data_IF_246374347526
#
_entry.id   IF_246374347526
#
_cell.length_a   1.000
_cell.length_b   1.000
_cell.length_c   1.000
_cell.angle_alpha   90.00
_cell.angle_beta   90.00
_cell.angle_gamma   90.00
#
_symmetry.space_group_name_H-M   'P 1'
#
loop_
_entity.id
_entity.type
_entity.pdbx_description
1 polymer ?
#
# COMPACT_ATOMS: atom_id res chain seq x y z
N UNK A 1 -13.04 -42.15 -23.87
CA UNK A 1 -11.89 -41.04 -23.69
C UNK A 1 -12.85 -39.44 -24.33
N UNK A 2 -13.12 -39.03 -23.17
CA UNK A 2 -14.20 -37.84 -23.69
C UNK A 2 -13.12 -36.74 -23.60
N UNK A 3 -12.25 -36.35 -24.74
CA UNK A 3 -11.56 -35.37 -25.78
C UNK A 3 -12.74 -33.59 -25.34
N UNK A 4 -12.59 -33.40 -24.12
CA UNK A 4 -13.56 -31.98 -23.82
C UNK A 4 -12.33 -30.97 -23.97
N UNK A 5 -12.54 -30.82 -25.22
CA UNK A 5 -11.94 -30.01 -26.36
C UNK A 5 -11.78 -28.20 -25.86
N UNK A 6 -11.34 -27.61 -24.70
CA UNK A 6 -11.11 -26.25 -24.50
C UNK A 6 -11.59 -25.86 -25.78
N UNK A 7 -12.81 -24.37 -25.82
CA UNK A 7 -12.85 -23.16 -26.77
C UNK A 7 -11.93 -22.95 -26.99
N UNK A 8 -11.30 -23.09 -28.12
CA UNK A 8 -10.00 -22.29 -28.38
C UNK A 8 -10.28 -20.79 -29.86
N UNK A 9 -10.48 -19.88 -29.74
CA UNK A 9 -10.67 -18.50 -30.63
C UNK A 9 -9.58 -18.52 -31.65
N UNK A 10 -10.56 -18.68 -32.85
CA UNK A 10 -9.41 -18.05 -34.04
C UNK A 10 -8.33 -17.40 -33.83
N UNK A 11 -7.73 -17.73 -34.05
CA UNK A 11 -6.31 -16.84 -34.65
C UNK A 11 -6.67 -16.09 -35.67
N UNK A 12 -5.98 -14.41 -36.47
CA UNK A 12 -6.06 -14.52 -37.57
C UNK A 12 -5.62 -14.82 -39.15
N UNK A 13 -4.68 -15.60 -38.87
CA UNK A 13 -3.64 -16.33 -39.67
C UNK A 13 -4.84 -17.62 -39.65
N UNK A 14 -5.36 -18.01 -38.90
CA UNK A 14 -6.65 -18.90 -39.31
C UNK A 14 -7.79 -18.80 -40.12
N UNK A 15 -7.81 -17.47 -39.81
CA UNK A 15 -9.51 -16.83 -40.81
C UNK A 15 -9.04 -16.84 -41.88
N UNK A 16 -7.63 -16.06 -42.36
CA UNK A 16 -7.58 -16.40 -43.54
C UNK A 16 -7.41 -17.62 -44.69
N UNK A 17 -7.04 -18.77 -43.47
CA UNK A 17 -7.00 -19.71 -44.04
C UNK A 17 -8.66 -20.20 -44.31
N UNK A 18 -9.49 -19.71 -43.43
CA UNK A 18 -10.71 -20.48 -44.13
C UNK A 18 -10.98 -19.24 -44.99
N UNK A 19 -10.64 -18.16 -44.89
CA UNK A 19 -11.11 -17.28 -46.60
C UNK A 19 -10.89 -17.53 -47.74
N UNK A 20 -9.57 -18.26 -47.08
CA UNK A 20 -9.04 -18.90 -49.10
C UNK A 20 -9.99 -20.22 -49.14
N UNK A 21 -10.32 -21.34 -48.09
CA UNK A 21 -10.43 -22.41 -48.87
C UNK A 21 -12.33 -22.29 -48.72
N UNK A 22 -13.05 -21.27 -48.20
CA UNK A 22 -14.30 -21.11 -48.28
C UNK A 22 -14.62 -20.50 -50.33
N UNK A 23 -13.25 -19.57 -50.00
CA UNK A 23 -13.57 -19.50 -51.90
C UNK A 23 -12.90 -20.23 -53.01
N UNK A 24 -12.12 -21.22 -52.39
CA UNK A 24 -11.83 -22.46 -52.90
C UNK A 24 -12.66 -23.40 -53.33
N UNK A 25 -13.97 -23.53 -52.60
CA UNK A 25 -15.23 -24.42 -52.45
C UNK A 25 -15.02 -25.59 -51.60
N UNK A 26 -14.06 -25.50 -50.43
CA UNK A 26 -13.74 -26.71 -49.75
C UNK A 26 -15.23 -27.26 -48.84
N UNK A 27 -15.26 -28.22 -48.33
CA UNK A 27 -16.34 -28.39 -47.18
C UNK A 27 -15.84 -28.19 -45.82
N UNK A 28 -17.05 -27.32 -44.91
CA UNK A 28 -16.36 -26.79 -44.02
C UNK A 28 -15.71 -28.03 -42.68
N UNK A 29 -16.06 -28.92 -43.63
CA UNK A 29 -15.71 -30.58 -42.49
C UNK A 29 -14.01 -30.99 -42.65
N UNK A 30 -13.50 -30.04 -43.97
CA UNK A 30 -12.11 -30.41 -44.71
C UNK A 30 -11.18 -29.16 -43.47
N UNK A 31 -11.72 -28.28 -43.79
CA UNK A 31 -11.41 -26.38 -43.51
C UNK A 31 -11.15 -26.99 -41.32
N UNK A 32 -12.22 -27.66 -40.66
CA UNK A 32 -12.13 -28.14 -39.81
C UNK A 32 -10.79 -28.82 -39.10
N UNK A 33 -10.78 -30.11 -40.51
CA UNK A 33 -10.04 -31.31 -39.65
C UNK A 33 -8.10 -30.70 -40.21
N UNK A 34 -7.90 -29.74 -41.34
CA UNK A 34 -7.04 -29.04 -41.50
C UNK A 34 -6.37 -28.04 -40.28
N UNK A 35 -7.40 -27.16 -39.79
CA UNK A 35 -7.14 -26.19 -38.89
C UNK A 35 -7.18 -26.83 -37.71
N UNK A 36 -7.32 -28.14 -37.33
CA UNK A 36 -7.39 -28.87 -35.66
C UNK A 36 -8.73 -27.85 -34.96
N UNK A 37 -9.90 -27.89 -35.53
CA UNK A 37 -10.74 -27.50 -34.65
C UNK A 37 -12.08 -27.86 -35.17
N UNK A 38 -13.23 -28.09 -34.32
CA UNK A 38 -14.82 -28.86 -34.55
C UNK A 38 -15.36 -28.06 -35.69
N UNK A 39 -15.83 -29.06 -36.51
CA UNK A 39 -16.59 -28.78 -37.49
C UNK A 39 -17.71 -27.44 -37.13
N UNK A 40 -18.27 -27.16 -36.00
CA UNK A 40 -19.23 -26.51 -35.21
C UNK A 40 -18.55 -24.61 -35.15
N UNK A 41 -17.50 -24.73 -35.10
CA UNK A 41 -16.04 -23.75 -34.66
C UNK A 41 -16.46 -22.99 -36.69
N UNK A 42 -16.06 -23.63 -37.21
CA UNK A 42 -16.03 -23.09 -38.73
C UNK A 42 -17.64 -22.76 -39.17
N UNK A 43 -18.43 -23.56 -39.28
CA UNK A 43 -19.63 -23.55 -39.38
C UNK A 43 -20.42 -22.13 -38.70
N UNK A 44 -20.14 -21.98 -37.35
CA UNK A 44 -20.15 -20.83 -36.63
C UNK A 44 -19.50 -19.22 -36.76
N UNK A 45 -18.22 -19.33 -37.22
CA UNK A 45 -17.16 -18.76 -37.31
C UNK A 45 -18.27 -17.89 -39.08
N UNK A 46 -18.25 -18.90 -39.61
CA UNK A 46 -18.61 -18.33 -41.63
C UNK A 46 -20.18 -18.40 -41.11
N UNK A 47 -20.92 -18.79 -40.80
CA UNK A 47 -21.97 -18.03 -40.50
C UNK A 47 -22.39 -17.10 -39.99
N UNK A 48 -21.68 -16.54 -38.99
CA UNK A 48 -22.11 -15.12 -38.22
C UNK A 48 -21.35 -13.81 -38.34
N UNK A 49 -20.63 -14.20 -39.53
CA UNK A 49 -19.33 -13.52 -39.97
C UNK A 49 -19.27 -13.06 -41.51
N UNK A 50 -20.00 -13.93 -42.42
CA UNK A 50 -20.48 -13.64 -43.43
C UNK A 50 -20.78 -12.45 -43.57
N UNK A 51 -20.77 -11.07 -44.99
CA UNK A 51 -21.78 -10.46 -45.36
C UNK A 51 -21.77 -10.34 -46.95
N UNK A 52 -23.22 -10.55 -46.96
CA UNK A 52 -23.68 -10.60 -48.70
C UNK A 52 -23.40 -12.17 -49.16
N UNK A 53 -23.14 -12.78 -47.99
CA UNK A 53 -22.95 -14.46 -48.60
C UNK A 53 -21.15 -14.58 -48.67
N UNK A 54 -20.46 -13.84 -48.63
CA UNK A 54 -19.36 -14.06 -48.58
C UNK A 54 -18.10 -13.97 -47.45
N UNK A 55 -17.25 -14.60 -46.92
CA UNK A 55 -17.02 -14.64 -46.08
C UNK A 55 -15.70 -13.59 -46.32
N UNK A 56 -15.19 -12.80 -45.08
CA UNK A 56 -13.96 -11.69 -44.77
C UNK A 56 -13.05 -11.67 -43.69
N UNK A 57 -11.70 -12.52 -43.82
CA UNK A 57 -11.47 -12.63 -42.69
C UNK A 57 -10.76 -11.53 -41.77
N UNK A 58 -10.63 -10.04 -42.89
CA UNK A 58 -10.15 -9.17 -41.93
C UNK A 58 -11.60 -8.00 -41.41
N UNK A 59 -12.56 -8.90 -41.95
CA UNK A 59 -14.17 -8.32 -41.44
C UNK A 59 -14.31 -9.22 -39.90
N UNK A 60 -14.32 -10.27 -40.14
CA UNK A 60 -14.26 -11.03 -38.72
C UNK A 60 -13.44 -11.12 -38.02
N UNK A 61 -12.35 -10.59 -38.31
CA UNK A 61 -11.02 -10.07 -37.13
C UNK A 61 -11.65 -8.52 -36.78
N UNK A 62 -11.79 -7.81 -37.42
CA UNK A 62 -12.15 -6.59 -36.57
C UNK A 62 -13.55 -6.44 -35.78
N UNK A 63 -14.24 -7.33 -36.62
CA UNK A 63 -15.60 -7.32 -35.72
C UNK A 63 -15.61 -8.37 -34.58
N UNK A 64 -14.59 -9.29 -34.54
CA UNK A 64 -14.19 -10.06 -33.04
C UNK A 64 -12.91 -8.91 -32.36
N UNK A 65 -12.64 -7.97 -32.62
CA UNK A 65 -11.87 -7.26 -31.62
C UNK A 65 -12.40 -6.54 -31.13
N UNK A 66 -13.67 -5.88 -31.95
CA UNK A 66 -14.71 -4.65 -31.24
C UNK A 66 -15.94 -5.57 -30.46
N UNK A 67 -16.17 -6.96 -30.48
CA UNK A 67 -16.62 -7.52 -29.57
C UNK A 67 -15.89 -7.79 -28.14
N UNK A 68 -15.11 -8.55 -28.30
CA UNK A 68 -13.95 -8.65 -27.44
C UNK A 68 -13.71 -7.11 -26.65
N UNK A 69 -12.95 -6.40 -27.11
CA UNK A 69 -12.94 -4.80 -26.33
C UNK A 69 -14.38 -4.35 -25.69
N UNK A 70 -15.76 -5.38 -25.92
CA UNK A 70 -17.03 -5.21 -25.15
C UNK A 70 -17.17 -6.19 -23.99
N UNK A 71 -16.59 -7.32 -23.94
CA UNK A 71 -16.34 -8.23 -23.49
C UNK A 71 -15.54 -8.21 -22.49
N UNK A 72 -16.05 -7.35 -21.10
CA UNK A 72 -15.48 -7.51 -20.07
C UNK A 72 -16.34 -7.17 -19.07
N UNK A 73 -15.69 -7.70 -17.44
CA UNK A 73 -17.20 -7.44 -16.59
C UNK A 73 -17.56 -6.27 -16.90
N UNK A 74 -18.73 -5.72 -16.10
CA UNK A 74 -19.25 -4.31 -15.93
C UNK A 74 -18.63 -4.04 -14.99
N UNK A 75 -17.99 -2.67 -14.41
CA UNK A 75 -17.48 -2.17 -13.33
C UNK A 75 -18.26 -1.97 -11.86
N UNK A 76 -18.22 -2.87 -11.02
CA UNK A 76 -19.12 -2.43 -9.59
C UNK A 76 -19.92 -1.30 -9.68
N UNK A 77 -19.63 -0.20 -10.50
CA UNK A 77 -20.01 1.34 -10.23
C UNK A 77 -21.58 1.16 -9.93
N UNK A 78 -22.45 0.51 -10.22
CA UNK A 78 -23.67 0.25 -10.06
C UNK A 78 -24.20 0.34 -8.37
N UNK A 79 -23.35 -0.35 -7.85
CA UNK A 79 -23.45 -0.38 -6.07
C UNK A 79 -23.42 0.86 -5.63
N UNK A 80 -24.07 2.18 -5.47
CA UNK A 80 -23.92 2.69 -4.82
C UNK A 80 -23.47 3.29 -3.47
N UNK A 81 -23.30 2.02 -2.50
CA UNK A 81 -23.11 1.95 -1.04
C UNK A 81 -21.61 1.41 -1.26
N UNK A 82 -21.22 0.53 -2.04
CA UNK A 82 -19.93 -0.03 -2.17
C UNK A 82 -18.83 1.24 -3.11
N UNK A 83 -19.71 2.09 -3.72
CA UNK A 83 -18.99 3.26 -4.61
C UNK A 83 -18.73 4.47 -3.71
N UNK A 84 -19.49 4.77 -2.59
CA UNK A 84 -19.51 5.68 -1.86
C UNK A 84 -18.73 5.52 -0.40
N UNK A 85 -18.17 4.31 -0.08
CA UNK A 85 -17.64 3.86 0.82
C UNK A 85 -16.20 3.81 0.19
N UNK A 86 -15.94 3.11 -0.92
CA UNK A 86 -14.34 3.00 -0.77
C UNK A 86 -13.79 4.57 -1.27
N UNK A 87 -14.59 5.47 -2.42
CA UNK A 87 -14.84 6.68 -2.49
C UNK A 87 -14.24 7.65 -1.21
N UNK A 88 -14.99 7.33 -0.15
CA UNK A 88 -14.92 8.29 1.31
C UNK A 88 -13.25 7.77 1.58
N UNK A 89 -13.01 6.77 1.80
CA UNK A 89 -12.01 5.91 2.46
C UNK A 89 -10.70 6.47 1.80
N UNK A 90 -10.60 6.50 0.35
CA UNK A 90 -9.89 6.96 -0.85
C UNK A 90 -9.30 8.86 -0.47
N UNK A 91 -10.73 9.55 -0.44
CA UNK A 91 -10.84 10.93 0.29
C UNK A 91 -9.72 11.10 1.48
N UNK A 92 -10.31 10.00 2.63
CA UNK A 92 -9.56 10.13 3.78
C UNK A 92 -7.97 9.42 3.53
N UNK A 93 -7.70 8.59 2.60
CA UNK A 93 -6.40 8.50 2.29
C UNK A 93 -5.57 7.23 2.40
N UNK A 94 -7.12 5.72 2.66
CA UNK A 94 -6.88 5.05 2.48
C UNK A 94 -6.05 4.52 0.87
N UNK A 95 -5.55 3.62 0.73
CA UNK A 95 -5.01 3.04 -0.36
C UNK A 95 -5.84 1.90 -1.22
N UNK A 96 -6.27 1.89 -2.35
CA UNK A 96 -6.96 0.36 -2.45
C UNK A 96 -6.50 -0.46 -1.78
N UNK A 97 -5.30 -0.57 -1.72
CA UNK A 97 -4.82 -2.11 -0.82
C UNK A 97 -5.19 -2.16 0.36
N UNK A 98 -5.43 -1.21 1.05
CA UNK A 98 -5.46 -1.17 2.22
C UNK A 98 -7.11 -1.32 2.60
N UNK A 99 -7.99 -0.57 1.64
CA UNK A 99 -9.37 -0.65 1.70
C UNK A 99 -9.81 -2.52 1.42
N UNK A 100 -9.66 -2.53 0.52
CA UNK A 100 -9.59 -4.14 0.30
C UNK A 100 -9.65 -4.94 0.86
N UNK A 101 -7.80 -4.93 1.64
CA UNK A 101 -8.11 -5.82 2.64
C UNK A 101 -8.55 -5.87 3.99
N UNK A 102 -8.63 -4.69 4.09
CA UNK A 102 -9.71 -4.35 5.57
C UNK A 102 -10.87 -4.84 5.00
N UNK A 103 -11.73 -4.69 3.89
CA UNK A 103 -12.85 -5.50 3.94
C UNK A 103 -12.86 -6.73 3.90
N UNK A 104 -11.77 -7.74 3.46
CA UNK A 104 -11.88 -8.62 3.53
C UNK A 104 -11.63 -8.81 5.00
N UNK A 105 -11.05 -8.44 5.63
CA UNK A 105 -10.61 -8.93 7.29
C UNK A 105 -11.99 -8.93 7.97
N UNK A 106 -13.11 -8.01 7.97
CA UNK A 106 -14.10 -7.74 8.19
C UNK A 106 -15.14 -8.73 8.04
N UNK A 107 -14.84 -9.47 6.50
CA UNK A 107 -15.72 -10.35 5.99
C UNK A 107 -15.68 -11.47 6.77
N UNK A 108 -14.07 -11.90 7.14
CA UNK A 108 -13.75 -12.74 7.62
C UNK A 108 -14.35 -12.77 9.42
N UNK A 109 -14.26 -11.48 9.86
CA UNK A 109 -15.13 -11.55 11.38
C UNK A 109 -16.67 -11.49 10.93
N UNK A 110 -17.35 -11.57 10.38
CA UNK A 110 -18.69 -11.58 10.05
C UNK A 110 -19.52 -10.25 10.16
N UNK A 111 -18.57 -9.07 10.30
CA UNK A 111 -18.82 -7.69 10.18
C UNK A 111 -19.21 -7.38 8.90
N UNK A 112 -18.83 -7.68 8.04
CA UNK A 112 -19.62 -7.70 6.05
C UNK A 112 -19.89 -8.75 5.73
N UNK A 113 -20.60 -8.83 4.26
CA UNK A 113 -20.49 -10.04 3.84
C UNK A 113 -19.95 -9.96 2.23
N UNK A 114 -19.75 -10.91 1.57
CA UNK A 114 -19.21 -11.21 0.39
C UNK A 114 -19.77 -10.09 -0.59
N UNK A 115 -21.48 -9.48 -0.53
CA UNK A 115 -21.51 -8.34 -1.57
C UNK A 115 -21.12 -7.65 -1.43
N UNK A 116 -19.95 -6.70 -0.51
CA UNK A 116 -19.86 -5.63 0.35
C UNK A 116 -18.47 -5.52 -0.47
N UNK A 117 -17.95 -6.63 -1.08
CA UNK A 117 -16.29 -6.93 -1.07
C UNK A 117 -16.01 -6.21 -2.13
N UNK A 118 -14.76 -4.97 -2.59
CA UNK A 118 -14.42 -4.71 -3.97
C UNK A 118 -12.78 -5.21 -3.85
N UNK A 119 -12.25 -5.61 -4.78
CA UNK A 119 -11.17 -6.02 -5.38
C UNK A 119 -9.87 -4.75 -5.49
N UNK A 120 -9.01 -4.34 -4.74
CA UNK A 120 -7.78 -3.62 -4.84
C UNK A 120 -7.72 -3.37 -6.57
N UNK A 121 -7.82 -3.91 -7.60
CA UNK A 121 -7.21 -3.74 -8.72
C UNK A 121 -8.75 -3.27 -9.65
N UNK A 122 -9.97 -3.69 -8.78
CA UNK A 122 -10.97 -3.50 -9.27
C UNK A 122 -11.32 -1.82 -8.88
N UNK A 123 -11.07 -0.96 -7.75
CA UNK A 123 -10.42 -0.05 -6.94
C UNK A 123 -9.77 0.47 -7.80
N UNK A 124 -8.89 0.33 -8.38
CA UNK A 124 -7.59 0.82 -9.23
C UNK A 124 -8.00 1.61 -10.72
N UNK A 125 -8.94 0.19 -11.28
CA UNK A 125 -9.21 0.75 -12.97
C UNK A 125 -10.66 1.74 -12.54
N UNK A 126 -11.26 1.46 -11.08
CA UNK A 126 -12.92 2.69 -11.18
C UNK A 126 -11.45 4.25 -10.94
N UNK A 127 -10.65 4.33 -10.18
CA UNK A 127 -9.78 5.24 -10.18
C UNK A 127 -9.36 6.02 -11.76
N UNK A 128 -8.62 4.97 -12.27
CA UNK A 128 -8.24 5.61 -13.70
C UNK A 128 -8.72 5.38 -14.58
N UNK A 129 -9.44 4.11 -14.85
CA UNK A 129 -10.28 4.15 -16.22
C UNK A 129 -12.00 4.80 -16.06
N UNK A 130 -12.08 4.68 -14.97
CA UNK A 130 -13.90 5.55 -14.87
C UNK A 130 -14.52 6.93 -15.50
N UNK A 131 -15.17 7.19 -15.95
CA UNK A 131 -15.52 8.42 -16.39
C UNK A 131 -16.11 9.16 -14.71
N UNK A 132 -16.89 8.13 -13.78
CA UNK A 132 -16.81 8.57 -12.69
C UNK A 132 -15.17 8.99 -11.25
N UNK A 133 -14.54 7.93 -11.47
CA UNK A 133 -13.10 8.30 -10.77
C UNK A 133 -12.20 9.39 -11.43
N UNK A 134 -12.57 10.11 -12.25
CA UNK A 134 -12.09 10.80 -13.35
C UNK A 134 -12.74 12.74 -13.05
N UNK A 135 -14.07 12.02 -12.65
CA UNK A 135 -14.82 12.99 -12.34
C UNK A 135 -14.57 14.04 -10.98
N UNK A 136 -14.61 12.87 -9.97
CA UNK A 136 -14.13 12.84 -8.46
C UNK A 136 -12.43 13.20 -8.66
N UNK A 137 -11.68 12.93 -9.36
CA UNK A 137 -10.34 13.34 -9.44
C UNK A 137 -10.01 11.88 -8.37
N UNK A 138 -10.49 11.19 -8.21
CA UNK A 138 -9.73 10.31 -6.87
C UNK A 138 -8.52 10.13 -7.25
N UNK A 139 -7.87 9.94 -8.17
CA UNK A 139 -6.32 9.71 -8.79
C UNK A 139 -5.18 10.87 -7.47
N UNK A 140 -6.07 12.02 -7.47
CA UNK A 140 -4.98 12.92 -6.37
C UNK A 140 -5.28 12.48 -4.60
N UNK A 141 -6.18 11.45 -4.52
CA UNK A 141 -5.87 11.20 -2.86
C UNK A 141 -5.29 9.85 -3.21
N UNK A 142 -4.33 9.27 -4.14
CA UNK A 142 -3.71 8.30 -4.43
C UNK A 142 -2.02 8.80 -3.36
N UNK A 143 -1.21 7.91 -2.53
CA UNK A 143 -0.06 7.78 -2.09
C UNK A 143 1.10 8.47 -2.96
N UNK A 144 1.13 8.03 -4.60
CA UNK A 144 1.94 7.76 -5.05
C UNK A 144 2.07 8.58 -6.21
N UNK A 145 2.49 9.81 -6.72
CA UNK A 145 2.85 10.80 -8.10
C UNK A 145 3.87 9.98 -8.27
N UNK A 146 3.63 9.05 -9.78
CA UNK A 146 5.13 8.30 -10.07
C UNK A 146 6.32 9.35 -10.30
N UNK A 147 7.09 9.30 -9.01
CA UNK A 147 8.43 10.33 -9.34
C UNK A 147 9.29 9.73 -9.75
N UNK A 148 9.94 9.70 -10.51
CA UNK A 148 11.13 8.98 -11.77
C UNK A 148 12.83 9.41 -10.68
N UNK A 149 12.92 7.88 -9.94
CA UNK A 149 14.52 8.49 -9.28
C UNK A 149 15.30 9.16 -9.76
N UNK A 150 15.96 10.40 -9.77
CA UNK A 150 17.26 10.54 -10.34
C UNK A 150 17.97 10.52 -9.33
N UNK A 151 19.54 10.42 -9.85
CA UNK A 151 21.00 10.51 -9.30
C UNK A 151 20.90 11.18 -8.38
N UNK A 152 20.70 10.87 -6.85
CA UNK A 152 22.10 12.22 -6.08
C UNK A 152 22.97 11.64 -5.78
N UNK A 153 23.74 12.71 -6.06
CA UNK A 153 25.27 12.53 -5.25
C UNK A 153 25.53 12.45 -3.68
N UNK A 154 25.58 11.38 -3.42
CA UNK A 154 26.18 11.07 -1.74
C UNK A 154 26.74 12.45 -0.85
N UNK A 155 26.46 12.95 -0.02
CA UNK A 155 26.61 14.01 0.55
C UNK A 155 27.97 13.23 1.92
N UNK A 156 29.45 13.29 1.92
CA UNK A 156 29.95 13.73 2.67
C UNK A 156 29.53 13.53 3.93
N UNK A 157 29.54 12.34 4.91
CA UNK A 157 29.14 12.38 6.37
C UNK A 157 30.22 13.32 6.88
N UNK A 158 29.47 14.51 8.20
CA UNK A 158 30.07 14.93 8.91
C UNK A 158 30.21 13.57 9.77
N UNK A 159 31.62 13.36 10.52
CA UNK A 159 31.49 12.04 11.79
C UNK A 159 30.83 13.01 12.56
N UNK A 160 29.30 12.90 13.18
CA UNK A 160 28.60 13.24 14.34
C UNK A 160 29.24 11.78 15.56
N UNK A 161 29.94 12.31 16.60
CA UNK A 161 30.69 11.69 17.59
C UNK A 161 29.13 11.40 19.43
N UNK A 162 28.73 10.40 19.04
CA UNK A 162 28.07 10.43 19.77
C UNK A 162 28.60 9.30 20.94
N UNK A 163 28.66 9.90 22.06
CA UNK A 163 29.04 8.90 23.30
C UNK A 163 28.68 7.63 23.50
N UNK A 164 28.96 7.00 23.82
CA UNK A 164 28.59 5.56 24.69
C UNK A 164 27.16 4.93 23.69
N UNK A 165 27.42 5.01 22.31
CA UNK A 165 26.53 4.74 21.24
C UNK A 165 26.34 3.12 21.42
N UNK A 166 25.08 2.27 21.40
CA UNK A 166 25.12 0.96 21.34
C UNK A 166 25.00 1.05 19.41
N UNK A 167 25.52 -0.38 19.67
CA UNK A 167 25.27 -1.09 17.56
C UNK A 167 23.69 -1.20 17.62
N UNK A 168 23.06 -1.45 16.59
CA UNK A 168 21.64 -2.05 16.34
C UNK A 168 22.10 -3.63 16.42
N UNK A 169 23.94 -4.30 16.14
CA UNK A 169 24.22 -5.09 16.07
C UNK A 169 24.03 -5.93 17.40
N UNK A 170 24.38 -5.22 18.90
CA UNK A 170 24.25 -5.61 20.07
C UNK A 170 22.82 -6.01 20.79
N UNK A 171 21.83 -5.15 19.22
CA UNK A 171 19.79 -5.48 19.57
C UNK A 171 19.45 -6.41 19.52
N UNK A 172 18.71 -7.17 20.93
CA UNK A 172 17.96 -8.55 21.62
C UNK A 172 17.13 -9.08 20.00
N UNK A 173 16.95 -10.06 19.14
CA UNK A 173 16.56 -10.45 18.60
C UNK A 173 15.22 -10.25 18.53
N UNK A 174 14.72 -10.51 20.01
CA UNK A 174 13.70 -10.16 19.83
C UNK A 174 12.73 -8.64 19.41
N UNK A 175 13.74 -7.89 19.44
CA UNK A 175 13.35 -6.27 18.57
C UNK A 175 13.04 -6.71 17.32
N UNK A 176 13.44 -7.25 16.73
CA UNK A 176 14.16 -7.73 15.22
C UNK A 176 12.91 -8.43 14.81
N UNK A 177 12.02 -9.43 15.70
CA UNK A 177 10.84 -10.11 15.38
C UNK A 177 9.67 -9.29 15.97
N UNK A 178 9.58 -8.42 16.60
CA UNK A 178 9.03 -7.29 16.89
C UNK A 178 7.74 -7.91 17.70
N UNK A 179 8.23 -8.67 18.70
CA UNK A 179 7.18 -10.11 19.49
C UNK A 179 6.85 -9.38 20.54
N UNK A 180 7.09 -8.19 21.10
CA UNK A 180 6.73 -7.44 22.94
C UNK A 180 6.53 -6.32 22.04
N UNK A 181 5.28 -5.31 23.11
CA UNK A 181 5.56 -3.70 22.82
C UNK A 181 6.52 -3.27 23.56
N UNK A 182 6.70 -1.72 23.37
CA UNK A 182 7.85 -1.01 23.60
C UNK A 182 8.98 -0.66 23.54
N UNK A 183 9.06 -1.80 21.94
CA UNK A 183 10.16 -1.70 21.32
C UNK A 183 10.44 -0.47 20.46
N UNK A 184 10.64 1.00 20.50
CA UNK A 184 10.43 1.72 19.72
C UNK A 184 11.42 2.19 18.70
N UNK A 185 10.79 2.82 17.55
CA UNK A 185 12.07 3.66 16.70
C UNK A 185 11.93 5.48 17.06
N UNK A 186 12.94 5.82 16.73
CA UNK A 186 12.79 7.18 17.09
C UNK A 186 13.87 7.87 15.74
N UNK A 187 12.70 8.73 14.88
CA UNK A 187 13.05 9.97 14.02
C UNK A 187 12.70 11.02 13.76
N UNK A 188 13.03 11.86 12.87
CA UNK A 188 13.11 13.28 12.67
C UNK A 188 12.81 13.39 11.42
N UNK A 189 11.43 14.09 11.16
CA UNK A 189 10.98 14.77 9.74
C UNK A 189 11.55 16.32 9.75
N UNK A 190 12.61 16.43 9.24
CA UNK A 190 12.88 18.30 8.96
C UNK A 190 11.97 19.26 7.75
N UNK A 191 11.89 20.46 8.19
CA UNK A 191 11.11 21.69 7.31
C UNK A 191 12.04 22.42 7.64
N UNK A 192 11.37 23.77 6.69
CA UNK A 192 12.03 24.81 6.59
C UNK A 192 12.11 25.70 8.47
N UNK A 193 13.12 26.46 8.84
CA UNK A 193 13.44 27.44 9.50
C UNK A 193 13.76 26.41 10.78
N UNK A 194 14.63 25.34 10.51
CA UNK A 194 15.25 24.44 11.22
C UNK A 194 14.22 23.92 12.23
N UNK A 195 13.16 23.71 11.88
CA UNK A 195 11.80 23.09 12.71
C UNK A 195 11.90 21.57 12.39
N UNK A 196 11.33 20.81 13.69
CA UNK A 196 11.30 19.41 13.07
C UNK A 196 10.00 18.72 13.51
N UNK A 197 9.33 17.88 13.27
CA UNK A 197 8.89 16.91 13.94
C UNK A 197 9.39 15.63 14.12
N UNK A 198 9.62 15.53 15.72
CA UNK A 198 10.21 13.87 16.18
C UNK A 198 9.31 12.89 15.85
N UNK A 199 9.30 11.61 15.45
CA UNK A 199 8.27 10.92 14.96
C UNK A 199 8.88 9.38 15.60
N UNK A 200 8.21 8.63 16.30
CA UNK A 200 7.89 8.01 17.35
C UNK A 200 6.90 6.54 16.95
N UNK A 201 7.88 5.26 16.23
CA UNK A 201 6.88 4.35 15.96
C UNK A 201 7.25 3.37 17.20
N UNK A 202 6.18 2.37 17.38
CA UNK A 202 6.48 1.06 18.28
C UNK A 202 6.62 0.37 17.03
N UNK A 203 6.95 -0.55 17.09
CA UNK A 203 7.95 -1.92 16.35
C UNK A 203 6.97 -3.03 15.78
N UNK A 204 6.37 -3.45 16.70
CA UNK A 204 5.13 -4.84 16.75
C UNK A 204 3.73 -3.88 16.35
N UNK A 205 2.62 -3.14 17.07
CA UNK A 205 1.46 -2.08 16.87
C UNK A 205 1.86 -1.44 15.53
N UNK A 206 3.02 -0.43 15.30
CA UNK A 206 3.19 0.36 14.26
C UNK A 206 2.72 1.57 14.55
N UNK A 207 2.23 2.02 16.30
CA UNK A 207 1.52 3.03 16.56
C UNK A 207 2.11 3.84 16.67
N UNK A 208 2.18 5.35 15.62
CA UNK A 208 3.09 5.96 15.84
C UNK A 208 2.84 7.82 17.03
N UNK A 209 3.57 8.30 17.34
CA UNK A 209 3.26 9.21 17.91
C UNK A 209 4.51 10.45 17.46
N UNK A 210 3.82 11.85 17.38
CA UNK A 210 4.28 12.74 16.72
C UNK A 210 4.52 13.93 17.43
N UNK A 211 6.07 14.53 17.97
CA UNK A 211 6.36 15.84 19.13
C UNK A 211 6.74 16.56 18.00
N UNK A 212 6.38 18.21 17.90
CA UNK A 212 6.77 19.43 17.16
C UNK A 212 7.84 19.74 17.99
N UNK A 213 8.66 20.06 17.20
CA UNK A 213 10.35 20.21 17.89
C UNK A 213 10.58 22.22 17.00
N UNK A 214 10.44 22.93 17.96
CA UNK A 214 11.12 24.49 17.46
C UNK A 214 12.44 24.38 16.62
N UNK A 215 13.29 23.14 17.33
CA UNK A 215 14.76 23.13 16.75
C UNK A 215 14.71 21.88 16.64
N UNK A 216 15.55 20.85 15.70
CA UNK A 216 16.02 19.80 16.23
C UNK A 216 17.44 19.87 16.74
N UNK A 217 16.97 19.96 18.53
CA UNK A 217 18.83 19.80 19.12
C UNK A 217 18.36 18.67 19.67
N UNK A 218 19.46 18.70 20.54
CA UNK A 218 19.67 17.17 21.29
C UNK A 218 18.12 17.30 22.55
N UNK A 219 18.69 18.77 23.53
CA UNK A 219 17.46 18.97 24.26
C UNK A 219 15.64 18.89 24.16
N UNK A 220 15.66 19.20 23.02
CA UNK A 220 14.37 19.63 22.87
C UNK A 220 13.89 17.85 22.22
N UNK A 221 14.74 17.41 21.42
CA UNK A 221 14.50 15.82 21.47
C UNK A 221 14.43 14.62 22.79
N UNK A 222 15.44 15.19 23.34
CA UNK A 222 15.17 14.00 24.78
C UNK A 222 14.10 14.76 25.10
N UNK A 223 13.25 15.87 25.91
CA UNK A 223 12.59 16.09 26.41
C UNK A 223 11.15 15.72 25.60
N UNK A 224 10.97 16.35 24.26
CA UNK A 224 9.66 15.43 23.28
C UNK A 224 9.79 13.80 23.19
N UNK A 225 10.61 12.87 23.46
CA UNK A 225 10.63 11.44 23.63
C UNK A 225 10.32 11.25 25.07
N UNK A 226 10.95 11.53 26.25
CA UNK A 226 10.21 11.48 27.35
C UNK A 226 8.77 11.63 27.35
N UNK A 227 8.49 12.93 27.60
CA UNK A 227 7.08 13.48 27.52
C UNK A 227 5.92 12.58 26.99
N UNK A 228 6.36 11.55 25.60
CA UNK A 228 5.70 11.37 24.41
C UNK A 228 5.66 9.94 24.82
N UNK A 229 6.11 9.20 25.64
CA UNK A 229 6.78 7.96 25.84
C UNK A 229 6.86 7.36 28.00
N UNK A 230 6.51 8.62 28.89
CA UNK A 230 7.09 8.54 29.88
C UNK A 230 6.20 7.40 30.63
N UNK A 231 4.69 7.71 30.09
CA UNK A 231 3.71 6.69 30.96
C UNK A 231 3.19 5.60 29.88
N UNK A 232 3.84 5.17 29.13
CA UNK A 232 3.99 3.72 28.04
C UNK A 232 4.46 2.84 28.50
N UNK A 233 4.75 1.31 28.15
CA UNK A 233 5.96 0.77 28.13
C UNK A 233 7.14 0.78 27.00
N UNK A 234 8.37 0.59 27.42
CA UNK A 234 9.54 0.94 26.63
C UNK A 234 10.72 0.33 27.19
N UNK A 235 10.72 -0.65 26.33
CA UNK A 235 12.15 -1.81 26.28
C UNK A 235 13.14 -1.11 25.80
N UNK A 236 13.02 -0.38 24.46
CA UNK A 236 14.07 -0.22 23.44
C UNK A 236 13.48 1.25 22.87
N UNK A 237 14.94 1.61 22.39
CA UNK A 237 14.48 2.72 21.55
C UNK A 237 15.76 2.81 20.73
N UNK A 238 15.47 2.64 19.53
CA UNK A 238 16.35 2.88 18.18
C UNK A 238 16.30 4.11 17.71
N UNK A 239 17.44 4.91 17.42
CA UNK A 239 18.20 5.98 16.67
C UNK A 239 18.73 6.11 15.35
N UNK A 240 19.03 7.05 14.73
CA UNK A 240 19.93 7.35 13.92
C UNK A 240 21.22 7.75 14.37
N UNK A 241 22.03 7.81 13.42
CA UNK A 241 23.57 8.65 14.11
C UNK A 241 23.05 10.43 13.77
N UNK A 242 22.31 10.98 13.88
CA UNK A 242 21.60 12.10 13.93
C UNK A 242 22.45 12.71 15.40
N UNK A 243 22.52 14.25 15.38
CA UNK A 243 23.32 14.86 16.47
C UNK A 243 22.31 14.95 17.78
N UNK A 244 20.87 15.25 17.17
CA UNK A 244 19.69 15.26 17.98
C UNK A 244 20.02 14.00 19.19
N UNK A 245 20.38 13.31 18.87
CA UNK A 245 20.22 11.96 19.89
C UNK A 245 21.80 11.29 20.95
N UNK A 246 22.27 12.74 20.94
CA UNK A 246 23.29 12.60 21.64
C UNK A 246 23.29 12.26 23.13
N UNK A 247 21.94 12.74 23.82
CA UNK A 247 21.30 12.65 25.13
C UNK A 247 20.77 11.13 24.80
N UNK A 248 20.77 10.65 24.07
CA UNK A 248 19.93 8.93 24.63
C UNK A 248 20.39 8.53 25.52
N UNK A 249 21.27 8.30 26.23
CA UNK A 249 21.62 7.45 27.60
C UNK A 249 21.28 8.55 28.51
N UNK A 250 20.54 9.39 29.14
CA UNK A 250 19.64 9.89 29.53
C UNK A 250 18.02 9.63 29.21
N UNK A 251 17.96 9.83 27.98
CA UNK A 251 16.57 8.90 27.63
C UNK A 251 16.68 7.98 28.11
N UNK A 252 17.35 6.92 27.98
CA UNK A 252 17.48 5.70 28.91
C UNK A 252 17.11 5.34 29.86
N UNK A 253 17.73 6.49 30.55
CA UNK A 253 17.58 6.32 32.35
C UNK A 253 16.63 7.01 32.45
N UNK A 254 15.68 7.65 31.99
CA UNK A 254 14.69 8.29 32.71
C UNK A 254 13.47 7.07 32.03
N UNK A 255 13.24 6.54 31.09
CA UNK A 255 12.24 5.54 30.48
C UNK A 255 12.74 4.34 30.66
N UNK A 256 13.54 3.62 31.48
CA UNK A 256 14.51 2.51 32.04
C UNK A 256 14.13 1.74 30.45
N UNK A 257 14.84 2.43 29.61
CA UNK A 257 15.13 1.80 28.32
C UNK A 257 16.22 1.48 27.41
N UNK A 258 16.55 0.38 26.98
CA UNK A 258 17.72 0.39 26.32
C UNK A 258 17.97 0.59 25.26
N UNK A 259 19.40 1.47 24.42
CA UNK A 259 18.94 2.45 23.56
C UNK A 259 20.29 1.80 22.27
N UNK A 260 19.93 1.68 20.91
CA UNK A 260 20.75 1.38 20.22
C UNK A 260 20.63 2.28 18.91
N UNK A 261 21.77 2.17 18.04
CA UNK A 261 22.19 3.17 16.60
C UNK A 261 22.24 2.16 15.58
N UNK A 262 21.67 2.67 14.80
CA UNK A 262 21.45 2.46 13.47
C UNK A 262 23.36 2.60 12.87
N UNK A 263 23.34 1.66 11.77
CA UNK A 263 24.76 1.83 10.65
C UNK A 263 24.52 3.33 10.11
N UNK A 264 25.64 3.73 10.10
CA UNK A 264 25.69 5.32 9.51
C UNK A 264 25.38 4.24 7.69
N UNK A 265 24.52 5.39 6.59
CA UNK A 265 24.07 4.59 5.62
C UNK A 265 23.48 3.53 5.14
N UNK A 266 23.03 2.79 6.27
CA UNK A 266 21.86 1.69 6.78
C UNK A 266 20.77 2.14 6.43
N UNK A 267 20.35 2.62 5.46
CA UNK A 267 18.64 3.29 5.60
C UNK A 267 17.33 2.80 6.03
N UNK A 268 17.61 0.74 4.65
CA UNK A 268 17.04 -0.05 5.18
C UNK A 268 17.11 -0.46 6.74
N UNK A 269 17.44 -0.06 7.66
CA UNK A 269 17.69 -0.82 8.79
C UNK A 269 16.27 -0.01 9.68
N UNK A 270 15.75 1.22 9.18
CA UNK A 270 14.70 1.97 9.56
C UNK A 270 13.04 2.05 8.56
N UNK A 271 13.26 0.70 7.61
CA UNK A 271 12.09 0.63 7.17
C UNK A 271 10.43 0.80 7.27
N UNK A 272 10.93 1.23 8.68
CA UNK A 272 9.30 1.42 9.44
C UNK A 272 9.30 2.83 9.34
N UNK A 273 10.43 3.33 10.11
CA UNK A 273 10.12 5.10 9.97
C UNK A 273 10.17 5.91 8.79
N UNK A 274 10.71 5.11 7.49
CA UNK A 274 10.71 5.68 5.90
C UNK A 274 9.28 5.91 5.83
N UNK A 275 8.50 4.79 5.94
CA UNK A 275 7.17 4.45 5.38
C UNK A 275 6.24 5.25 6.38
N UNK A 276 6.17 5.39 7.83
CA UNK A 276 5.71 6.61 8.42
C UNK A 276 6.00 7.76 8.14
N UNK A 277 6.83 7.96 7.72
CA UNK A 277 7.48 9.34 7.35
C UNK A 277 6.72 9.83 6.31
N UNK A 278 6.90 9.04 5.28
CA UNK A 278 5.78 8.74 3.86
C UNK A 278 4.37 9.05 4.26
N UNK A 279 4.07 8.75 5.40
CA UNK A 279 2.77 9.02 5.51
C UNK A 279 2.42 10.21 5.87
N UNK A 280 3.15 10.50 7.27
CA UNK A 280 3.22 11.90 7.84
C UNK A 280 2.91 13.10 6.44
N UNK A 281 4.31 12.85 5.72
CA UNK A 281 4.30 13.72 4.39
C UNK A 281 2.58 14.32 3.58
N UNK A 282 1.96 13.46 3.48
CA UNK A 282 0.75 13.22 3.01
C UNK A 282 -0.23 14.45 3.59
N UNK A 283 0.03 14.78 4.85
CA UNK A 283 -0.49 16.11 5.82
C UNK A 283 0.27 17.37 5.71
N UNK A 284 1.80 16.91 5.64
CA UNK A 284 2.39 17.66 6.07
C UNK A 284 3.60 17.80 4.87
N UNK A 285 3.72 17.96 3.67
CA UNK A 285 4.43 18.27 2.43
C UNK A 285 5.76 18.73 2.83
N UNK A 286 7.24 18.35 1.95
CA UNK A 286 8.34 18.78 2.44
C UNK A 286 8.21 20.06 2.04
N UNK A 287 9.09 21.06 2.86
CA UNK A 287 9.10 22.27 2.54
C UNK A 287 7.92 23.23 3.18
N UNK A 288 6.91 22.43 3.11
CA UNK A 288 5.78 23.51 3.85
C UNK A 288 6.56 24.03 4.44
N UNK A 289 5.62 25.32 5.21
CA UNK A 289 6.05 25.94 6.36
C UNK A 289 4.70 25.41 7.22
N UNK A 290 5.81 24.84 8.58
CA UNK A 290 5.41 24.30 9.65
C UNK A 290 5.02 25.42 10.98
N UNK A 291 5.01 27.12 10.68
CA UNK A 291 5.22 27.65 11.67
C UNK A 291 3.67 27.64 12.51
N UNK A 292 2.44 27.48 11.86
CA UNK A 292 1.18 27.87 12.59
C UNK A 292 0.98 26.18 12.84
N UNK A 293 1.62 25.20 13.05
CA UNK A 293 1.59 23.68 13.54
C UNK A 293 1.56 23.84 14.84
N UNK A 294 0.25 23.48 15.34
CA UNK A 294 0.14 23.13 16.97
C UNK A 294 0.44 21.33 17.53
N UNK A 295 0.77 21.12 18.53
CA UNK A 295 1.34 19.56 18.67
C UNK A 295 -0.61 19.21 18.45
N UNK A 296 -1.36 19.67 18.75
CA UNK A 296 -3.61 19.10 18.60
C UNK A 296 -3.37 18.75 17.37
N UNK A 297 -2.84 19.35 16.05
CA UNK A 297 -2.87 19.36 14.32
C UNK A 297 -1.83 17.82 14.68
N UNK A 298 -0.96 17.51 15.22
CA UNK A 298 0.13 16.61 15.09
C UNK A 298 -0.17 15.66 15.93
N UNK A 299 -1.26 15.32 16.91
CA UNK A 299 -1.85 14.56 17.93
C UNK A 299 -3.10 13.66 16.64
N UNK A 300 -3.79 14.94 16.06
CA UNK A 300 -4.65 14.30 15.11
C UNK A 300 -4.09 13.51 14.06
N UNK A 301 -3.31 14.20 13.42
CA UNK A 301 -2.50 13.36 11.94
C UNK A 301 -2.26 12.18 12.94
N UNK A 302 -1.88 11.85 13.98
CA UNK A 302 -1.52 10.94 14.45
C UNK A 302 -2.29 10.11 14.66
N UNK A 303 -3.47 9.89 15.09
CA UNK A 303 -5.00 9.21 15.96
C UNK A 303 -5.28 8.49 13.70
N UNK A 304 -5.32 9.64 12.93
CA UNK A 304 -5.47 9.23 12.01
C UNK A 304 -4.72 7.92 11.33
N UNK A 305 -3.63 8.42 11.05
CA UNK A 305 -2.59 7.10 10.67
C UNK A 305 -3.04 6.07 11.80
N UNK A 306 -2.98 5.97 12.93
CA UNK A 306 -2.67 4.69 13.60
C UNK A 306 -4.61 4.13 13.69
N UNK A 307 -5.77 5.00 12.97
CA UNK A 307 -6.68 4.48 12.79
C UNK A 307 -6.49 4.18 11.03
N UNK A 308 -5.43 3.87 10.68
CA UNK A 308 -5.54 3.64 9.19
C UNK A 308 -4.93 2.01 9.31
N UNK A 309 -5.48 1.05 8.73
CA UNK A 309 -5.24 -0.16 8.26
C UNK A 309 -4.42 -0.58 7.43
N UNK A 310 -3.18 -1.38 8.45
CA UNK A 310 -2.06 -1.55 7.74
C UNK A 310 -1.93 -3.30 7.59
N UNK A 311 -1.20 -3.47 6.44
CA UNK A 311 -0.55 -4.69 5.36
C UNK A 311 -0.30 -5.41 6.34
N UNK A 312 0.98 -5.30 6.86
CA UNK A 312 1.67 -5.95 8.06
C UNK A 312 1.25 -6.77 9.36
N UNK A 313 -0.30 -5.53 9.83
CA UNK A 313 -0.91 -5.85 11.00
C UNK A 313 -2.13 -6.71 10.49
N UNK A 314 -2.08 -7.50 9.02
CA UNK A 314 -3.15 -8.13 8.81
C UNK A 314 -4.17 -7.51 8.43
N UNK A 315 -4.43 -6.26 8.09
CA UNK A 315 -5.38 -5.14 7.75
C UNK A 315 -6.17 -4.79 9.17
N UNK A 316 -5.68 -4.93 10.56
CA UNK A 316 -5.62 -4.26 11.90
C UNK A 316 -5.21 -3.10 11.56
N UNK A 317 -5.96 -2.06 12.11
CA UNK A 317 -5.23 -0.57 12.40
C UNK A 317 -4.62 -0.61 13.80
N UNK A 318 -3.34 0.21 14.21
CA UNK A 318 -2.49 0.43 15.26
C UNK A 318 -3.07 0.04 15.92
N UNK A 319 -3.71 1.32 16.24
CA UNK A 319 -4.90 1.59 17.45
C UNK A 319 -5.56 -0.10 18.31
N UNK A 320 -6.10 -0.60 17.00
CA UNK A 320 -6.62 -1.98 17.72
C UNK A 320 -5.64 -3.17 18.12
N UNK A 321 -4.51 -3.13 17.35
CA UNK A 321 -3.32 -3.93 17.98
C UNK A 321 -2.76 -3.19 18.90
N UNK A 322 -3.09 -1.98 19.15
CA UNK A 322 -2.25 -1.24 20.72
C UNK A 322 -3.43 -2.39 21.88
N UNK A 323 -4.76 -1.53 21.64
CA UNK A 323 -5.91 -2.51 22.47
C UNK A 323 -5.43 -3.92 22.77
N UNK A 324 -5.22 -4.71 21.77
CA UNK A 324 -5.43 -6.37 21.65
C UNK A 324 -3.83 -6.56 22.79
N UNK A 325 -2.99 -5.87 22.21
CA UNK A 325 -1.61 -5.89 23.19
C UNK A 325 -1.94 -5.57 24.71
N UNK A 326 -2.24 -4.37 24.91
CA UNK A 326 -2.83 -3.96 26.04
C UNK A 326 -3.98 -5.26 27.13
N UNK A 327 -4.94 -5.79 26.43
CA UNK A 327 -5.89 -6.43 26.76
C UNK A 327 -4.71 -7.93 27.27
N UNK A 328 -4.20 -8.56 26.57
CA UNK A 328 -3.32 -9.21 26.88
C UNK A 328 -2.04 -9.40 27.83
N UNK A 329 -1.87 -7.84 28.36
CA UNK A 329 -0.89 -7.63 29.19
C UNK A 329 -1.70 -7.17 30.24
N UNK A 330 -3.11 -6.71 30.71
CA UNK A 330 -3.52 -6.61 31.85
C UNK A 330 -4.37 -8.25 32.21
N UNK A 331 -4.07 -8.67 30.97
CA UNK A 331 -5.34 -9.99 31.56
C UNK A 331 -4.42 -11.44 32.01
N UNK A 332 -2.92 -10.86 31.36
CA UNK A 332 -1.52 -12.01 32.05
C UNK A 332 -1.77 -11.45 34.31
N UNK A 333 -1.95 -10.82 34.43
CA UNK A 333 -2.15 -10.29 35.87
C UNK A 333 -3.04 -10.65 36.86
N UNK A 334 -3.42 -11.67 36.72
CA UNK A 334 -5.13 -12.03 37.07
C UNK A 334 -5.02 -13.28 36.89
N UNK A 335 -4.02 -14.17 37.16
CA UNK A 335 -3.83 -16.00 37.30
C UNK A 335 -3.14 -16.01 38.39
#
# INVERSE_FOLDING_TARGET
MENTSKFKQLSFGQRKIIEKSVRGGCLQKEIALALGVDKSTISREVSSRSRDGVYWADLAQSNYSKKRKKCHPKLKINNDKIVSHFCNEIKNGLSPEEISGRLKLEISLGLKTRKDYIGYETIYKIVYESDFGKREKLCQYLRRGKKHRTKQYGRKSKKTLIPNRVSIDDRPQIVNLRERVGDWEADSIIYPNKKAINSLVERKTLVTRLSLLNRKTAIETKEAIINKLENLPVETITFDNGSENTLHEEVGQKLDAKTYFCHAYHSWEKGTNENTNGLVRRYLPKRQNIDNLTQVDLDEIAEDLNNRPRKKLNYFTPNEMLQFEYYLLSGCNQI
#
